data_IF_816956804125
#
_entry.id   IF_816956804125
#
_cell.length_a   1.000
_cell.length_b   1.000
_cell.length_c   1.000
_cell.angle_alpha   90.00
_cell.angle_beta   90.00
_cell.angle_gamma   90.00
#
_symmetry.space_group_name_H-M   'P 1'
#
loop_
_entity.id
_entity.type
_entity.pdbx_description
1 polymer ?
#
# COMPACT_ATOMS: atom_id res chain seq x y z
N UNK A 1 4.29 -6.93 10.60
CA UNK A 1 4.73 -7.50 9.93
C UNK A 1 5.65 -6.61 9.73
N UNK A 2 7.16 -6.93 10.15
CA UNK A 2 8.24 -6.02 10.58
C UNK A 2 8.74 -5.35 9.33
N UNK A 3 9.10 -3.85 8.90
CA UNK A 3 9.68 -3.03 7.67
C UNK A 3 10.89 -2.87 8.50
N UNK A 4 12.06 -3.51 7.71
CA UNK A 4 13.41 -2.99 8.19
C UNK A 4 13.68 -1.48 7.42
N UNK A 5 12.85 -0.69 8.37
CA UNK A 5 13.31 0.61 7.67
C UNK A 5 14.26 0.93 7.68
N UNK A 6 15.24 1.47 8.89
CA UNK A 6 16.47 1.74 8.70
C UNK A 6 17.08 1.34 7.50
N UNK A 7 17.80 -0.39 6.86
CA UNK A 7 18.41 -0.51 6.07
C UNK A 7 17.60 -0.03 4.71
N UNK A 8 16.20 -0.17 4.69
CA UNK A 8 16.08 0.31 3.45
C UNK A 8 15.85 1.91 3.10
N UNK A 9 16.00 2.34 4.17
CA UNK A 9 16.19 3.88 4.29
C UNK A 9 18.30 4.00 3.96
N UNK A 10 18.73 3.80 4.25
CA UNK A 10 20.23 3.31 4.25
C UNK A 10 20.34 3.24 2.57
N UNK A 11 19.88 1.86 2.16
CA UNK A 11 20.24 1.35 0.54
C UNK A 11 19.71 2.28 -0.36
N UNK A 12 18.44 2.55 -0.28
CA UNK A 12 17.45 3.47 -0.87
C UNK A 12 18.53 5.03 -1.09
N UNK A 13 19.11 5.62 -0.08
CA UNK A 13 19.65 6.49 0.16
C UNK A 13 21.27 6.18 -0.86
N UNK A 14 21.49 5.38 -0.65
CA UNK A 14 23.12 5.49 -1.82
C UNK A 14 22.43 5.22 -3.15
N UNK A 15 21.00 3.95 -3.18
CA UNK A 15 20.48 4.07 -4.69
C UNK A 15 20.28 5.78 -5.55
N UNK A 16 19.58 6.62 -4.83
CA UNK A 16 19.46 7.75 -5.24
C UNK A 16 20.47 9.07 -6.05
N UNK A 17 21.99 8.47 -4.74
CA UNK A 17 23.54 9.20 -5.55
C UNK A 17 23.70 8.42 -6.57
N UNK A 18 23.28 6.89 -6.95
CA UNK A 18 23.49 6.61 -8.09
C UNK A 18 22.27 6.75 -9.23
N UNK A 19 21.47 7.78 -8.81
CA UNK A 19 20.60 8.09 -9.93
C UNK A 19 19.46 7.15 -10.40
N UNK A 20 19.11 5.87 -9.28
CA UNK A 20 18.11 4.40 -9.55
C UNK A 20 17.19 5.22 -8.92
N UNK A 21 15.94 4.68 -9.73
CA UNK A 21 14.98 4.85 -8.79
C UNK A 21 14.55 3.95 -7.82
N UNK A 22 13.71 4.01 -6.94
CA UNK A 22 13.71 3.25 -5.85
C UNK A 22 11.97 3.33 -6.00
N UNK A 23 11.72 1.91 -5.21
CA UNK A 23 10.37 1.78 -4.94
C UNK A 23 9.52 1.07 -3.86
N UNK A 24 9.10 1.33 -2.83
CA UNK A 24 8.48 0.31 -1.62
C UNK A 24 7.38 -0.45 -2.08
N UNK A 25 7.03 -1.27 -1.53
CA UNK A 25 5.75 -2.29 -1.57
C UNK A 25 5.41 -2.31 -0.37
N UNK A 26 4.26 -2.04 -0.08
CA UNK A 26 3.81 -2.59 1.41
C UNK A 26 2.47 -2.42 1.56
N UNK A 27 1.78 -3.46 2.50
CA UNK A 27 0.59 -3.29 3.44
C UNK A 27 -0.29 -2.27 3.79
N UNK A 28 0.72 -1.10 4.22
CA UNK A 28 0.38 -0.08 5.25
C UNK A 28 0.41 -0.73 6.95
N UNK A 29 0.55 -1.69 6.84
CA UNK A 29 0.15 -1.94 8.36
C UNK A 29 1.83 -1.63 9.34
N UNK A 30 2.61 -0.96 9.30
CA UNK A 30 3.64 -0.74 10.16
C UNK A 30 3.76 0.81 11.05
N UNK A 31 4.14 1.15 11.68
CA UNK A 31 4.36 2.30 12.31
C UNK A 31 4.33 4.18 11.18
N UNK A 32 3.49 4.61 11.36
CA UNK A 32 3.54 6.07 10.32
C UNK A 32 4.95 6.69 10.36
N UNK A 33 5.84 6.71 11.56
CA UNK A 33 7.23 6.94 11.67
C UNK A 33 8.08 6.32 10.38
N UNK A 34 7.68 4.63 10.08
CA UNK A 34 8.32 4.27 9.10
C UNK A 34 8.15 4.92 7.73
N UNK A 35 7.00 5.39 7.24
CA UNK A 35 6.51 5.63 6.05
C UNK A 35 7.28 7.40 6.01
N UNK A 36 7.44 8.49 7.22
CA UNK A 36 7.60 9.19 7.50
C UNK A 36 9.41 9.17 6.73
N UNK A 37 10.10 7.84 7.18
CA UNK A 37 11.81 7.63 7.20
C UNK A 37 11.90 7.48 5.37
N UNK A 38 11.19 6.45 5.00
CA UNK A 38 11.06 6.15 3.81
C UNK A 38 10.80 6.83 2.74
N UNK A 39 9.55 8.53 2.91
CA UNK A 39 8.92 8.94 2.23
C UNK A 39 10.31 9.82 1.23
N UNK A 40 11.52 10.40 1.64
CA UNK A 40 12.21 11.50 0.83
C UNK A 40 13.07 10.23 0.10
N UNK A 41 13.45 9.03 0.38
CA UNK A 41 14.73 8.46 -0.56
C UNK A 41 13.42 7.11 -1.49
N UNK A 42 12.36 7.47 -1.48
CA UNK A 42 11.10 6.51 -2.73
C UNK A 42 10.61 7.25 -3.37
N UNK A 43 10.79 6.67 -4.87
CA UNK A 43 10.50 7.70 -5.82
C UNK A 43 8.50 7.04 -5.97
N UNK A 44 8.40 5.81 -5.62
CA UNK A 44 6.93 5.22 -5.64
C UNK A 44 6.37 4.74 -4.78
N UNK A 45 5.33 4.32 -3.84
CA UNK A 45 5.01 3.79 -3.23
C UNK A 45 3.72 2.97 -3.97
N UNK A 46 4.03 1.07 -3.90
CA UNK A 46 3.00 0.41 -4.38
C UNK A 46 2.48 -0.09 -2.77
N UNK A 47 1.09 0.41 -2.89
CA UNK A 47 0.35 0.07 -1.62
C UNK A 47 -0.58 -0.58 -1.56
N UNK A 48 -0.74 -1.78 -0.78
CA UNK A 48 -2.28 -2.64 -1.27
C UNK A 48 -3.24 -1.93 -0.09
N UNK A 49 -4.31 -2.14 -0.82
CA UNK A 49 -5.43 -2.39 -0.36
C UNK A 49 -6.20 -3.45 -0.74
N UNK A 50 -6.74 -4.21 0.44
CA UNK A 50 -6.96 -5.59 0.53
C UNK A 50 -8.46 -5.57 1.02
N UNK A 51 -8.82 -4.62 2.15
CA UNK A 51 -10.07 -4.75 2.14
C UNK A 51 -10.81 -3.47 3.02
N UNK A 52 -11.53 -2.50 2.04
CA UNK A 52 -11.68 -1.33 2.44
C UNK A 52 -12.57 -0.85 3.86
N UNK A 53 -13.36 -2.00 4.00
CA UNK A 53 -14.54 -2.45 5.12
C UNK A 53 -13.61 -2.69 6.41
N UNK A 54 -13.46 -1.89 7.40
CA UNK A 54 -12.18 -2.31 8.79
C UNK A 54 -12.71 -3.77 9.39
N UNK A 55 -14.26 -3.53 9.56
CA UNK A 55 -14.59 -5.27 9.88
C UNK A 55 -13.78 -6.12 9.37
N UNK A 56 -14.48 -6.25 8.60
CA UNK A 56 -14.44 -7.47 7.52
C UNK A 56 -12.76 -7.33 7.34
N UNK A 57 -12.02 -6.01 7.32
CA UNK A 57 -10.61 -6.55 7.33
C UNK A 57 -10.03 -7.02 8.56
N UNK A 58 -10.64 -7.03 9.45
CA UNK A 58 -10.32 -7.61 10.89
C UNK A 58 -10.82 -8.95 10.57
N UNK A 59 -11.88 -9.27 9.99
CA UNK A 59 -12.42 -10.63 10.10
C UNK A 59 -11.34 -11.53 9.19
N UNK A 60 -10.53 -10.98 8.33
CA UNK A 60 -9.49 -11.64 7.35
C UNK A 60 -8.67 -11.70 8.16
N UNK A 61 -7.73 -10.45 8.34
CA UNK A 61 -6.49 -10.04 8.54
C UNK A 61 -6.09 -10.18 10.39
N UNK A 62 -7.50 -10.06 11.44
CA UNK A 62 -7.04 -9.75 13.07
C UNK A 62 -6.69 -8.62 12.93
N UNK A 63 -6.93 -7.77 12.39
CA UNK A 63 -6.57 -6.27 12.56
C UNK A 63 -7.43 -5.46 11.61
N UNK A 64 -7.73 -3.96 12.34
CA UNK A 64 -8.49 -3.40 11.65
C UNK A 64 -7.29 -2.26 10.38
N UNK A 65 -8.07 -1.80 9.36
CA UNK A 65 -7.69 -0.76 8.60
C UNK A 65 -7.43 0.54 8.39
N UNK A 66 -7.74 1.56 9.84
CA UNK A 66 -7.58 2.58 10.05
C UNK A 66 -6.38 2.87 10.22
N UNK A 67 -5.14 2.07 10.74
CA UNK A 67 -3.78 2.70 11.01
C UNK A 67 -2.73 2.59 9.23
N UNK A 68 -3.74 1.83 8.42
CA UNK A 68 -3.58 1.66 7.25
C UNK A 68 -4.03 2.30 6.54
N UNK A 69 -5.17 2.99 6.51
CA UNK A 69 -5.70 4.61 6.08
C UNK A 69 -4.78 5.43 6.34
N UNK A 70 -4.65 5.80 6.90
CA UNK A 70 -4.01 7.00 8.10
C UNK A 70 -2.53 7.29 7.27
N UNK A 71 -1.75 6.26 7.37
CA UNK A 71 -0.55 5.70 6.67
C UNK A 71 -0.47 6.16 4.86
N UNK A 72 -1.52 5.27 4.12
CA UNK A 72 -2.04 5.68 3.02
C UNK A 72 -1.71 7.49 2.38
N UNK A 73 -3.44 7.37 3.27
CA UNK A 73 -3.91 9.68 3.47
C UNK A 73 -2.25 10.31 3.77
N UNK A 74 -1.64 10.10 4.38
CA UNK A 74 -0.23 10.56 4.97
C UNK A 74 0.81 10.78 3.71
N UNK A 75 0.89 9.43 3.32
CA UNK A 75 1.70 9.43 1.84
C UNK A 75 0.96 10.56 0.85
N UNK A 76 -0.20 10.24 0.17
CA UNK A 76 -0.83 10.82 -0.35
C UNK A 76 -0.43 12.54 0.05
N UNK A 77 -0.72 13.03 1.27
CA UNK A 77 -0.55 14.41 1.35
C UNK A 77 0.39 14.79 1.50
N UNK A 78 1.60 14.24 2.11
CA UNK A 78 2.92 14.79 1.69
C UNK A 78 3.56 14.57 0.29
N UNK A 79 2.73 14.62 -0.82
CA UNK A 79 3.26 14.79 -1.98
C UNK A 79 3.65 13.01 -2.93
N UNK A 80 3.91 12.28 -2.33
CA UNK A 80 4.82 11.13 -2.51
C UNK A 80 3.95 10.24 -3.71
N UNK A 81 4.36 9.60 -4.49
CA UNK A 81 3.99 9.17 -6.14
C UNK A 81 3.41 7.72 -5.58
N UNK A 82 2.00 7.43 -5.06
CA UNK A 82 1.74 6.07 -5.07
C UNK A 82 0.65 5.35 -5.81
N UNK A 83 1.14 3.92 -5.91
CA UNK A 83 0.46 2.68 -6.97
C UNK A 83 -0.92 2.41 -5.88
N UNK A 84 -2.16 2.54 -6.08
CA UNK A 84 -2.28 1.66 -5.42
C UNK A 84 -2.37 0.31 -6.46
N UNK A 85 -2.57 -0.61 -5.36
CA UNK A 85 -2.72 -1.98 -5.54
C UNK A 85 -4.05 -2.91 -4.50
N UNK A 86 -4.54 -3.72 -5.50
CA UNK A 86 -5.88 -4.03 -4.73
C UNK A 86 -5.79 -6.05 -4.83
N UNK A 87 -4.67 -6.78 -4.72
CA UNK A 87 -5.00 -8.23 -4.81
C UNK A 87 -6.26 -8.68 -4.66
N UNK A 88 -7.15 -9.55 -5.60
CA UNK A 88 -8.49 -9.69 -5.45
C UNK A 88 -8.47 -11.39 -5.70
N UNK A 89 -8.65 -11.60 -4.08
CA UNK A 89 -9.30 -13.39 -4.02
C UNK A 89 -10.75 -13.32 -4.16
N UNK A 90 -11.29 -14.55 -4.61
CA UNK A 90 -12.79 -15.00 -4.83
C UNK A 90 -13.06 -14.88 -3.48
N UNK A 91 -14.17 -14.94 -3.06
CA UNK A 91 -15.08 -15.34 -1.76
C UNK A 91 -14.28 -13.56 -0.38
N UNK A 92 -13.72 -13.32 -0.83
CA UNK A 92 -13.16 -12.13 0.38
C UNK A 92 -12.98 -11.21 0.03
N UNK A 93 -12.10 -10.22 -1.03
CA UNK A 93 -12.58 -8.87 -1.21
C UNK A 93 -12.60 -8.74 -2.85
N UNK A 94 -13.41 -9.61 -3.51
CA UNK A 94 -13.94 -9.28 -5.28
C UNK A 94 -15.54 -9.30 -4.97
N UNK A 95 -16.31 -8.55 -3.86
CA UNK A 95 -17.55 -8.10 -4.26
C UNK A 95 -18.12 -6.78 -4.88
N UNK A 96 -18.56 -6.71 -5.67
CA UNK A 96 -19.14 -5.01 -5.98
C UNK A 96 -18.71 -4.35 -5.20
N UNK A 97 -19.32 -4.33 -4.07
CA UNK A 97 -19.35 -3.44 -2.65
C UNK A 97 -17.68 -3.19 -2.50
N UNK A 98 -17.02 -4.51 -2.06
CA UNK A 98 -15.73 -4.35 -2.07
C UNK A 98 -14.66 -3.30 -2.66
N UNK A 99 -14.80 -3.45 -3.98
CA UNK A 99 -14.15 -3.32 -5.12
C UNK A 99 -14.60 -1.25 -5.49
N UNK A 100 -16.03 -1.26 -5.50
CA UNK A 100 -16.49 0.16 -5.77
C UNK A 100 -16.27 0.93 -4.41
N UNK A 101 -16.42 0.36 -3.18
CA UNK A 101 -15.84 1.06 -2.30
C UNK A 101 -14.39 1.51 -1.91
N UNK A 102 -13.44 0.63 -2.33
CA UNK A 102 -11.83 0.61 -2.57
C UNK A 102 -11.84 1.64 -3.58
N UNK A 103 -12.30 1.91 -4.95
CA UNK A 103 -11.93 2.85 -5.58
C UNK A 103 -12.71 4.15 -5.45
N UNK A 104 -14.02 4.57 -4.85
CA UNK A 104 -14.27 5.30 -4.33
C UNK A 104 -13.30 6.34 -3.36
N UNK A 105 -12.68 5.43 -2.90
CA UNK A 105 -12.00 5.92 -1.52
C UNK A 105 -10.51 6.54 -2.20
N UNK A 106 -10.22 5.76 -3.35
CA UNK A 106 -9.19 6.22 -3.94
C UNK A 106 -9.34 7.07 -4.20
N UNK A 107 -10.03 7.42 -4.99
CA UNK A 107 -10.84 8.27 -5.94
C UNK A 107 -11.10 10.04 -4.92
N UNK A 108 -11.54 9.88 -3.58
CA UNK A 108 -11.66 10.97 -2.98
C UNK A 108 -9.97 11.16 -2.65
N UNK A 109 -8.75 10.54 -2.38
CA UNK A 109 -7.91 10.53 -1.97
C UNK A 109 -7.20 11.36 -3.23
N UNK A 110 -7.10 10.26 -4.65
CA UNK A 110 -6.27 11.29 -5.81
C UNK A 110 -6.32 12.84 -5.64
N UNK A 111 -7.17 13.39 -4.99
CA UNK A 111 -8.04 14.88 -5.36
C UNK A 111 -7.17 15.55 -4.23
N UNK A 112 -6.47 14.78 -3.80
CA UNK A 112 -5.31 15.83 -2.32
C UNK A 112 -3.74 15.68 -2.94
N UNK A 113 -3.50 14.72 -3.72
CA UNK A 113 -2.12 14.38 -3.83
C UNK A 113 -2.15 13.32 -4.93
N UNK A 114 -0.68 12.25 -5.30
CA UNK A 114 -0.74 12.10 -6.68
C UNK A 114 -0.50 10.49 -6.52
N UNK A 115 -1.84 9.94 -6.59
CA UNK A 115 -2.60 8.24 -6.87
C UNK A 115 -2.02 8.67 -8.47
N UNK A 116 -1.21 7.22 -8.73
CA UNK A 116 -0.86 7.63 -10.63
C UNK A 116 -2.38 6.71 -11.12
N UNK A 117 -2.34 5.46 -10.57
CA UNK A 117 -3.40 4.21 -11.03
C UNK A 117 -3.59 3.34 -10.28
N UNK A 118 -4.82 2.50 -10.34
CA UNK A 118 -5.18 1.42 -9.29
C UNK A 118 -4.91 0.08 -9.81
N UNK A 119 -3.95 -0.72 -9.39
CA UNK A 119 -3.84 -1.69 -10.41
C UNK A 119 -4.70 -3.37 -9.89
N UNK A 120 -5.43 -3.31 -9.83
CA UNK A 120 -6.46 -4.66 -10.12
C UNK A 120 -5.82 -6.12 -10.22
N UNK A 121 -5.54 -7.00 -9.38
CA UNK A 121 -4.60 -8.12 -9.37
C UNK A 121 -5.24 -9.50 -9.32
N UNK A 122 -5.42 -10.11 -10.36
CA UNK A 122 -6.32 -11.17 -10.13
C UNK A 122 -5.84 -12.36 -9.10
N UNK A 123 -6.50 -13.17 -8.16
CA UNK A 123 -5.29 -13.95 -7.68
C UNK A 123 -4.78 -15.50 -8.73
N UNK A 124 -3.56 -15.37 -8.64
CA UNK A 124 -3.16 -16.91 -9.19
C UNK A 124 -2.30 -17.55 -8.16
N UNK A 125 -2.79 -19.08 -8.01
CA UNK A 125 -2.40 -19.47 -7.07
C UNK A 125 -0.83 -20.05 -7.25
N UNK A 126 -0.03 -18.95 -7.87
CA UNK A 126 1.55 -18.85 -7.77
C UNK A 126 2.26 -18.78 -6.84
N UNK A 127 2.87 -20.06 -5.35
CA UNK A 127 3.31 -19.44 -4.47
C UNK A 127 2.76 -20.88 -3.45
N UNK A 128 1.37 -21.84 -3.91
CA UNK A 128 0.79 -23.06 -2.84
C UNK A 128 1.83 -24.49 -3.00
N UNK A 129 2.92 -23.99 -3.74
CA UNK A 129 4.24 -24.92 -3.74
C UNK A 129 5.14 -25.02 -3.17
N UNK A 130 5.17 -23.66 -2.48
CA UNK A 130 6.59 -23.70 -1.65
C UNK A 130 6.04 -23.32 -0.27
N UNK A 131 6.04 -24.39 0.34
CA UNK A 131 5.86 -25.01 1.82
C UNK A 131 6.76 -26.17 1.77
#
# INVERSE_FOLDING_TARGET
>A
MSLQTDFAVALFSECKKMMLNTAVETQGTTPLANYQKLAPVTDTFLFDIKQINSEHHKALFGIGNEGIRRNLEWLVDSGANVIIRMPLVRGYNDSFDAITGAIDYVQKLAKRGNIRRIDMLPYHQLGAQKI
#
